data_IF_889684208890
#
_entry.id   IF_889684208890
#
_cell.length_a   1.000
_cell.length_b   1.000
_cell.length_c   1.000
_cell.angle_alpha   90.00
_cell.angle_beta   90.00
_cell.angle_gamma   90.00
#
_symmetry.space_group_name_H-M   'P 1'
#
loop_
_entity.id
_entity.type
_entity.pdbx_description
1 polymer ?
#
# COMPACT_ATOMS: atom_id res chain seq x y z
N UNK A 1 -19.99 11.15 -26.25
CA UNK A 1 -20.77 10.41 -25.42
C UNK A 1 -20.47 9.01 -25.46
N UNK A 2 -18.92 8.23 -26.03
CA UNK A 2 -19.33 7.05 -26.58
C UNK A 2 -17.80 6.44 -27.12
N UNK A 3 -16.80 7.24 -27.12
CA UNK A 3 -15.42 7.04 -27.24
C UNK A 3 -14.64 6.28 -25.79
N UNK A 4 -15.38 6.10 -24.66
CA UNK A 4 -14.40 5.49 -23.49
C UNK A 4 -14.72 3.89 -23.78
N UNK A 5 -16.10 3.69 -24.42
CA UNK A 5 -16.82 2.02 -24.44
C UNK A 5 -15.63 1.39 -25.34
N UNK A 6 -15.08 2.50 -26.63
CA UNK A 6 -13.99 1.69 -27.64
C UNK A 6 -12.80 1.60 -26.83
N UNK A 7 -12.03 2.26 -25.39
CA UNK A 7 -10.88 2.29 -25.04
C UNK A 7 -11.24 0.57 -24.11
N UNK A 8 -12.04 0.99 -23.56
CA UNK A 8 -12.28 -0.92 -22.74
C UNK A 8 -12.30 -2.00 -23.87
N UNK A 9 -12.14 -2.11 -24.25
CA UNK A 9 -13.00 -3.06 -25.58
C UNK A 9 -11.81 -2.92 -26.64
N UNK A 10 -10.92 -2.79 -26.80
CA UNK A 10 -9.53 -2.48 -27.43
C UNK A 10 -8.55 -3.13 -26.17
N UNK A 11 -8.92 -2.38 -25.07
CA UNK A 11 -7.79 -3.00 -23.55
C UNK A 11 -8.23 -4.28 -23.72
N UNK A 12 -9.43 -4.78 -23.77
CA UNK A 12 -9.73 -6.35 -23.59
C UNK A 12 -8.77 -7.19 -24.45
N UNK A 13 -9.44 -6.73 -26.11
CA UNK A 13 -8.81 -7.45 -27.21
C UNK A 13 -7.06 -7.13 -27.44
N UNK A 14 -6.69 -6.35 -26.99
CA UNK A 14 -5.18 -6.59 -26.45
C UNK A 14 -4.98 -7.74 -25.32
N UNK A 15 -5.19 -8.12 -24.23
CA UNK A 15 -5.27 -9.13 -23.28
C UNK A 15 -6.00 -10.14 -23.91
N UNK A 16 -6.81 -10.47 -24.94
CA UNK A 16 -7.21 -11.64 -25.52
C UNK A 16 -6.38 -12.31 -26.72
N UNK A 17 -5.75 -11.04 -27.34
CA UNK A 17 -4.42 -11.62 -28.61
C UNK A 17 -3.26 -11.83 -27.86
N UNK A 18 -2.94 -11.44 -26.61
CA UNK A 18 -1.55 -12.02 -25.66
C UNK A 18 -1.90 -13.44 -25.49
N UNK A 19 -3.51 -13.25 -24.83
CA UNK A 19 -3.56 -14.68 -23.94
C UNK A 19 -3.82 -16.02 -25.33
N UNK A 20 -4.13 -15.78 -26.16
CA UNK A 20 -4.01 -16.68 -27.61
C UNK A 20 -2.61 -16.91 -27.87
N UNK A 21 -2.02 -16.24 -28.20
CA UNK A 21 0.09 -16.44 -28.21
C UNK A 21 0.76 -17.12 -27.22
N UNK A 22 -0.06 -16.74 -25.68
CA UNK A 22 0.74 -18.01 -25.01
C UNK A 22 0.03 -19.67 -24.92
N UNK A 23 -1.17 -19.37 -24.87
CA UNK A 23 -1.91 -20.53 -24.56
C UNK A 23 -3.29 -21.02 -26.29
N UNK A 24 -3.30 -20.88 -26.65
CA UNK A 24 -3.75 -21.24 -27.74
C UNK A 24 -5.09 -21.18 -27.88
N UNK A 25 -5.79 -20.70 -26.90
CA UNK A 25 -7.22 -20.98 -26.96
C UNK A 25 -7.80 -19.90 -26.07
N UNK A 26 -9.05 -19.04 -26.68
CA UNK A 26 -9.71 -18.43 -25.82
C UNK A 26 -11.21 -18.70 -25.59
N UNK A 27 -12.07 -18.81 -24.43
CA UNK A 27 -13.57 -18.89 -25.00
C UNK A 27 -13.98 -18.07 -25.84
N UNK A 28 -15.06 -18.23 -26.94
CA UNK A 28 -15.97 -17.41 -27.38
C UNK A 28 -17.05 -17.13 -26.41
N UNK A 29 -17.34 -15.47 -26.24
CA UNK A 29 -18.05 -15.29 -25.22
C UNK A 29 -19.39 -14.59 -25.80
N UNK A 30 -19.39 -14.95 -27.25
CA UNK A 30 -20.53 -14.44 -28.05
C UNK A 30 -21.65 -15.70 -28.24
N UNK A 31 -20.61 -17.29 -28.01
CA UNK A 31 -21.58 -18.37 -28.09
C UNK A 31 -22.04 -18.63 -26.16
N UNK A 32 -23.68 -18.36 -26.36
CA UNK A 32 -23.79 -18.34 -24.86
C UNK A 32 -24.35 -20.05 -24.68
N UNK A 33 -23.77 -20.82 -25.04
CA UNK A 33 -23.75 -22.24 -24.83
C UNK A 33 -22.08 -22.44 -24.46
N UNK A 34 -21.50 -21.75 -24.85
CA UNK A 34 -19.95 -22.06 -24.42
C UNK A 34 -20.05 -22.46 -22.63
N UNK A 35 -20.83 -22.20 -21.80
CA UNK A 35 -20.67 -22.49 -20.66
C UNK A 35 -21.63 -23.91 -20.24
N UNK A 36 -21.76 -24.24 -21.20
CA UNK A 36 -22.49 -25.96 -21.05
C UNK A 36 -21.81 -27.32 -21.35
N UNK A 37 -21.62 -27.34 -20.28
CA UNK A 37 -20.90 -28.46 -19.33
C UNK A 37 -21.53 -29.54 -20.43
N UNK A 38 -20.96 -30.25 -21.52
CA UNK A 38 -21.71 -31.29 -21.84
C UNK A 38 -21.33 -32.74 -20.98
N UNK A 39 -22.73 -32.92 -20.47
CA UNK A 39 -23.14 -34.32 -19.59
C UNK A 39 -22.70 -35.43 -20.20
N UNK A 40 -22.07 -36.52 -19.61
CA UNK A 40 -21.40 -37.79 -20.35
C UNK A 40 -22.38 -38.55 -20.97
N UNK A 41 -22.68 -38.34 -22.32
CA UNK A 41 -23.38 -39.37 -23.40
C UNK A 41 -23.37 -40.79 -22.85
N UNK A 42 -24.06 -41.69 -22.18
CA UNK A 42 -24.04 -42.89 -21.62
C UNK A 42 -24.87 -43.72 -23.47
N UNK A 43 -24.12 -44.09 -23.90
CA UNK A 43 -23.55 -44.97 -25.35
C UNK A 43 -22.78 -46.18 -24.86
N UNK A 44 -23.86 -47.42 -24.44
CA UNK A 44 -23.63 -48.36 -24.66
C UNK A 44 -23.53 -49.47 -26.19
N UNK A 45 -22.25 -48.90 -26.80
CA UNK A 45 -22.53 -49.93 -27.99
C UNK A 45 -21.49 -50.93 -28.21
N UNK A 46 -20.97 -51.81 -28.38
CA UNK A 46 -19.99 -52.86 -28.47
C UNK A 46 -19.81 -53.05 -29.48
N UNK A 47 -18.24 -52.73 -30.46
CA UNK A 47 -17.43 -52.80 -30.98
C UNK A 47 -16.13 -53.40 -30.86
N UNK A 48 -16.17 -54.59 -31.41
CA UNK A 48 -14.49 -54.98 -31.32
C UNK A 48 -13.49 -55.04 -32.28
N UNK A 49 -12.23 -55.12 -32.00
CA UNK A 49 -11.36 -54.56 -32.84
C UNK A 49 -10.07 -53.51 -32.83
N UNK A 50 -8.86 -54.32 -32.60
CA UNK A 50 -7.97 -53.00 -32.48
C UNK A 50 -6.79 -52.86 -31.64
N UNK A 51 -5.78 -53.91 -32.52
CA UNK A 51 -4.33 -53.98 -31.38
C UNK A 51 -3.74 -52.27 -31.38
N UNK A 52 -2.63 -52.59 -30.23
CA UNK A 52 -1.47 -51.51 -30.21
C UNK A 52 -1.65 -49.72 -30.56
N UNK A 53 -1.81 -49.04 -28.92
CA UNK A 53 -1.27 -48.13 -29.39
C UNK A 53 -0.69 -47.90 -27.64
N UNK A 54 0.76 -47.37 -27.52
CA UNK A 54 1.64 -47.59 -26.73
C UNK A 54 0.84 -47.28 -25.33
N UNK A 55 1.20 -47.50 -23.72
CA UNK A 55 1.23 -47.15 -22.72
C UNK A 55 1.67 -45.92 -22.34
N UNK A 56 0.54 -45.05 -23.20
CA UNK A 56 0.09 -43.65 -22.60
C UNK A 56 -0.19 -44.12 -21.16
N UNK A 57 0.41 -44.13 -20.12
CA UNK A 57 0.15 -44.17 -18.69
C UNK A 57 -0.16 -42.57 -19.00
N UNK A 58 -1.81 -42.50 -18.43
CA UNK A 58 -2.63 -41.39 -18.16
C UNK A 58 -2.03 -41.01 -16.41
N UNK A 59 -1.37 -39.91 -16.94
CA UNK A 59 -0.53 -39.08 -15.59
C UNK A 59 -1.58 -38.99 -14.42
N UNK A 60 -1.68 -39.96 -13.41
CA UNK A 60 -3.10 -39.63 -13.11
C UNK A 60 -3.41 -38.42 -12.53
N UNK A 61 -4.50 -37.57 -12.50
CA UNK A 61 -4.49 -36.19 -11.90
C UNK A 61 -4.08 -36.26 -10.75
N UNK A 62 -3.09 -35.13 -10.06
CA UNK A 62 -2.57 -35.30 -8.50
C UNK A 62 -3.35 -35.58 -7.54
N UNK A 63 -2.68 -36.69 -7.28
CA UNK A 63 -3.35 -37.30 -6.15
C UNK A 63 -2.82 -36.85 -4.72
N UNK A 64 -3.26 -36.67 -3.28
CA UNK A 64 -2.61 -36.40 -2.47
C UNK A 64 -1.89 -37.82 -1.96
N UNK A 65 -1.10 -37.74 -0.89
CA UNK A 65 -0.72 -39.06 -0.17
C UNK A 65 -1.54 -40.02 0.09
N UNK A 66 -2.86 -39.60 0.22
CA UNK A 66 -3.80 -40.22 0.76
C UNK A 66 -4.92 -41.37 -0.36
N UNK A 67 -4.26 -40.74 -1.72
CA UNK A 67 -5.06 -41.05 -2.75
C UNK A 67 -6.33 -40.40 -3.10
N UNK A 68 -6.78 -39.01 -2.60
CA UNK A 68 -7.56 -38.49 -2.53
C UNK A 68 -7.33 -37.22 -3.83
N UNK A 69 -8.16 -36.33 -4.23
CA UNK A 69 -8.05 -35.90 -5.48
C UNK A 69 -7.91 -34.32 -4.78
N UNK A 70 -6.57 -33.23 -5.49
CA UNK A 70 -6.26 -32.67 -4.67
C UNK A 70 -6.97 -31.65 -5.29
N UNK A 71 -7.68 -30.66 -4.55
CA UNK A 71 -8.34 -29.22 -4.95
C UNK A 71 -6.84 -28.26 -5.93
N UNK A 72 -7.13 -27.96 -6.73
CA UNK A 72 -6.72 -26.77 -7.28
C UNK A 72 -6.76 -25.76 -6.83
N UNK A 73 -5.82 -24.97 -5.44
CA UNK A 73 -5.74 -23.83 -4.98
C UNK A 73 -4.72 -22.67 -5.51
N UNK A 74 -5.89 -21.89 -6.13
CA UNK A 74 -4.87 -20.44 -6.63
C UNK A 74 -4.11 -19.81 -5.58
N UNK A 75 -2.62 -19.88 -5.63
CA UNK A 75 -2.19 -19.14 -4.82
C UNK A 75 -1.80 -17.79 -5.35
N UNK A 76 -2.67 -17.16 -5.28
CA UNK A 76 -2.61 -16.00 -5.03
C UNK A 76 -1.66 -15.12 -4.17
N UNK A 77 -0.83 -14.47 -4.32
CA UNK A 77 0.16 -13.83 -3.18
C UNK A 77 -0.93 -12.67 -2.60
N UNK A 78 -0.57 -12.41 -1.31
CA UNK A 78 -1.68 -10.91 -0.95
C UNK A 78 -1.45 -10.14 -1.35
N UNK A 79 -2.35 -9.50 -1.51
CA UNK A 79 -2.36 -7.92 -1.86
C UNK A 79 -1.36 -7.04 -1.32
N UNK A 80 -1.46 -7.08 -0.10
CA UNK A 80 -0.21 -6.54 1.01
C UNK A 80 1.02 -7.25 1.22
N UNK A 81 1.56 -8.29 0.43
CA UNK A 81 2.78 -8.74 -0.08
C UNK A 81 3.43 -7.88 -1.08
N UNK A 82 2.49 -8.20 -2.04
CA UNK A 82 3.06 -7.37 -3.64
C UNK A 82 3.29 -5.69 -2.95
N UNK A 83 2.12 -4.89 -2.33
CA UNK A 83 2.27 -3.88 -2.37
C UNK A 83 3.31 -3.41 -1.03
N UNK A 84 3.42 -3.96 -0.03
CA UNK A 84 4.80 -4.34 0.64
C UNK A 84 6.40 -4.13 -0.32
N UNK A 85 6.14 -4.62 -1.19
CA UNK A 85 7.40 -5.19 -1.67
C UNK A 85 7.39 -3.61 -2.81
N UNK A 86 6.79 -3.08 -3.75
CA UNK A 86 6.49 -1.93 -4.15
C UNK A 86 6.99 -0.55 -3.13
N UNK A 87 6.42 -0.94 -1.88
CA UNK A 87 6.46 0.42 -1.02
C UNK A 87 8.18 0.29 -0.87
N UNK A 88 8.85 -0.97 -0.62
CA UNK A 88 10.45 -1.01 -0.12
C UNK A 88 11.09 -0.37 -1.80
N UNK A 89 10.36 -0.82 -2.66
CA UNK A 89 11.23 -1.13 -4.02
C UNK A 89 11.44 0.36 -4.26
N UNK A 90 10.44 1.21 -3.93
CA UNK A 90 10.52 2.75 -4.47
C UNK A 90 10.57 3.73 -3.78
N UNK A 91 10.70 3.40 -2.09
CA UNK A 91 11.21 4.34 -1.34
C UNK A 91 9.88 4.81 -0.85
N UNK A 92 8.65 4.59 -0.91
CA UNK A 92 7.39 5.51 -0.18
C UNK A 92 7.04 5.28 0.73
N UNK A 93 7.84 4.37 1.71
CA UNK A 93 7.77 4.07 3.25
C UNK A 93 7.79 5.14 4.00
N UNK A 94 8.66 6.30 3.40
CA UNK A 94 8.60 7.67 4.52
C UNK A 94 7.82 8.69 3.99
N UNK A 95 6.77 8.51 2.69
CA UNK A 95 5.87 9.41 2.31
C UNK A 95 4.39 9.08 2.53
N UNK A 96 4.21 7.67 2.99
CA UNK A 96 3.40 6.98 3.75
C UNK A 96 3.37 7.46 4.58
N UNK A 97 4.48 7.57 5.38
CA UNK A 97 4.82 7.35 6.93
C UNK A 97 4.52 9.41 7.12
N UNK A 98 4.74 10.01 6.80
CA UNK A 98 4.27 11.01 6.66
C UNK A 98 2.74 11.57 6.59
N UNK A 99 2.05 10.95 5.66
CA UNK A 99 0.66 11.09 5.40
C UNK A 99 0.35 10.33 6.23
N UNK A 100 0.27 9.22 6.96
CA UNK A 100 -0.56 8.26 8.22
C UNK A 100 0.06 9.22 9.50
N UNK A 101 1.01 10.03 9.84
CA UNK A 101 1.35 10.82 11.07
C UNK A 101 0.20 11.96 10.94
N UNK A 102 0.20 12.90 9.60
CA UNK A 102 -0.60 13.93 9.65
C UNK A 102 -1.82 13.40 9.73
N UNK A 103 -2.34 12.66 9.05
CA UNK A 103 -3.69 12.05 9.71
C UNK A 103 -4.28 11.83 10.79
N UNK A 104 -2.88 10.96 11.04
CA UNK A 104 -3.28 10.29 12.74
C UNK A 104 -2.94 11.21 13.87
N UNK A 105 -2.44 12.32 13.66
CA UNK A 105 -1.70 14.08 14.56
C UNK A 105 -2.29 13.72 15.67
N UNK A 106 -3.95 13.93 15.76
CA UNK A 106 -4.45 14.36 16.56
C UNK A 106 -5.10 13.09 17.95
N UNK A 107 -4.82 11.67 17.66
CA UNK A 107 -4.78 10.38 17.88
C UNK A 107 -3.95 10.10 18.76
N UNK A 108 -2.25 10.28 18.16
CA UNK A 108 -1.00 10.61 18.23
C UNK A 108 -1.10 11.31 19.97
N UNK A 109 -1.01 12.37 19.90
CA UNK A 109 -1.03 13.50 20.89
C UNK A 109 -2.00 13.71 21.74
N UNK A 110 -3.22 13.70 21.20
CA UNK A 110 -4.54 14.18 21.76
C UNK A 110 -4.79 15.28 21.09
N UNK A 111 -6.30 15.67 21.07
CA UNK A 111 -6.74 16.78 20.89
C UNK A 111 -6.18 18.24 20.93
N UNK A 112 -6.30 17.93 22.64
CA UNK A 112 -5.81 19.96 23.15
C UNK A 112 -4.06 20.00 22.37
N UNK A 113 -3.31 19.19 22.07
CA UNK A 113 -2.04 19.21 21.48
C UNK A 113 -1.98 19.53 20.51
N UNK A 114 -2.75 18.63 19.41
CA UNK A 114 -2.89 18.52 18.13
C UNK A 114 -3.27 20.01 17.24
N UNK A 115 -4.55 20.70 18.52
CA UNK A 115 -4.55 21.93 18.06
C UNK A 115 -3.74 23.40 18.29
N UNK A 116 -2.95 23.22 19.16
CA UNK A 116 -1.79 24.31 18.81
C UNK A 116 -0.10 23.58 18.31
N UNK A 117 -0.30 22.35 17.33
CA UNK A 117 0.80 22.23 16.86
C UNK A 117 0.26 21.60 15.82
N UNK A 118 1.37 21.83 14.66
CA UNK A 118 1.50 21.45 13.74
C UNK A 118 2.59 20.45 12.77
N UNK A 119 2.55 19.51 11.95
CA UNK A 119 3.21 18.98 11.62
C UNK A 119 3.81 19.43 10.02
N UNK A 120 4.72 19.84 10.26
CA UNK A 120 5.03 20.79 8.65
C UNK A 120 6.03 19.81 7.73
N UNK A 121 6.59 18.88 8.00
CA UNK A 121 7.85 18.05 7.13
C UNK A 121 7.83 16.94 7.71
N UNK A 122 8.74 15.98 6.93
CA UNK A 122 9.42 14.90 7.65
C UNK A 122 10.68 14.92 6.51
N UNK A 123 12.00 14.54 7.26
CA UNK A 123 13.16 14.79 6.16
C UNK A 123 14.13 14.23 7.29
N UNK A 124 15.13 13.77 6.71
CA UNK A 124 16.38 12.89 7.65
C UNK A 124 15.94 12.27 9.10
N UNK A 125 14.57 11.45 8.58
CA UNK A 125 13.82 10.18 9.63
C UNK A 125 13.58 11.44 10.38
N UNK A 126 13.48 12.73 10.42
CA UNK A 126 13.15 13.62 11.48
C UNK A 126 11.84 14.64 11.12
N UNK A 127 10.87 13.73 12.27
CA UNK A 127 9.51 14.74 12.08
C UNK A 127 9.38 15.93 12.60
N UNK A 128 9.19 17.12 11.53
CA UNK A 128 9.42 18.78 11.97
C UNK A 128 8.06 19.58 12.37
N UNK A 129 8.01 19.84 13.66
CA UNK A 129 6.73 20.38 14.08
C UNK A 129 6.90 21.80 14.37
N UNK A 130 6.01 22.22 14.15
CA UNK A 130 6.09 23.71 15.16
C UNK A 130 4.19 24.02 15.89
N UNK A 131 4.91 24.45 16.44
CA UNK A 131 3.66 24.85 17.78
C UNK A 131 3.93 26.48 18.09
N UNK A 132 2.51 26.69 18.33
CA UNK A 132 2.17 27.70 18.43
C UNK A 132 2.87 28.72 20.22
N UNK A 133 3.43 28.03 21.15
CA UNK A 133 3.24 28.05 22.50
C UNK A 133 4.61 27.47 22.73
N UNK A 134 5.41 28.33 23.28
CA UNK A 134 6.66 27.68 24.01
C UNK A 134 6.24 26.56 25.37
N UNK A 135 5.01 27.15 25.95
CA UNK A 135 4.52 25.50 26.93
C UNK A 135 4.22 24.51 26.66
N UNK A 136 3.33 24.43 25.41
CA UNK A 136 2.92 23.25 24.30
C UNK A 136 4.52 22.59 23.73
N UNK A 137 5.24 23.44 23.21
CA UNK A 137 6.52 23.02 22.87
C UNK A 137 7.17 22.05 23.91
N UNK A 138 7.31 22.92 25.13
CA UNK A 138 7.76 21.79 26.36
C UNK A 138 7.37 20.53 26.63
N UNK A 139 5.85 20.43 26.61
CA UNK A 139 5.00 19.48 26.68
C UNK A 139 5.11 18.42 25.64
N UNK A 140 5.17 18.91 24.48
CA UNK A 140 5.21 17.88 23.61
C UNK A 140 6.66 16.61 23.40
N UNK A 141 8.05 18.17 24.05
CA UNK A 141 9.00 17.15 24.37
C UNK A 141 9.36 16.50 25.56
N UNK A 142 8.58 16.20 26.47
CA UNK A 142 8.81 15.93 27.43
C UNK A 142 7.55 13.93 27.16
N UNK A 143 6.63 14.50 25.95
CA UNK A 143 5.76 13.17 25.39
C UNK A 143 7.09 12.63 24.08
N UNK A 144 7.90 13.17 23.76
CA UNK A 144 8.20 12.82 22.17
C UNK A 144 8.54 11.17 22.19
N UNK A 145 9.18 10.72 23.18
CA UNK A 145 9.20 9.15 23.35
C UNK A 145 8.31 8.11 23.24
N UNK A 146 7.36 8.43 23.84
CA UNK A 146 6.34 7.82 23.52
C UNK A 146 5.75 8.10 22.24
N UNK A 147 5.75 8.98 21.42
CA UNK A 147 4.99 9.07 20.74
C UNK A 147 5.58 9.09 18.98
N UNK A 148 7.60 8.67 19.29
CA UNK A 148 8.31 7.94 18.89
C UNK A 148 7.94 6.59 18.87
N UNK A 149 7.65 6.21 20.23
CA UNK A 149 7.38 4.44 20.69
C UNK A 149 6.05 4.16 19.33
N UNK A 150 4.79 4.78 19.96
CA UNK A 150 3.98 4.43 18.95
C UNK A 150 3.74 4.79 17.26
N UNK A 151 4.74 5.57 16.77
CA UNK A 151 4.72 5.13 15.65
C UNK A 151 5.42 4.57 15.13
N UNK A 152 6.90 4.16 15.63
CA UNK A 152 7.59 2.66 15.11
C UNK A 152 6.31 1.63 15.45
N UNK A 153 5.60 1.69 16.04
CA UNK A 153 4.79 0.09 16.12
C UNK A 153 4.11 0.25 14.78
N UNK A 154 3.47 1.54 14.65
CA UNK A 154 2.35 1.55 13.53
C UNK A 154 2.88 1.62 12.27
N UNK A 155 3.92 2.43 11.71
CA UNK A 155 4.56 2.97 10.70
C UNK A 155 5.72 1.92 10.03
N UNK A 156 5.93 1.44 11.54
CA UNK A 156 7.84 0.42 11.11
C UNK A 156 8.61 1.43 11.93
N UNK A 157 9.39 0.50 12.33
CA UNK A 157 10.99 0.47 12.79
C UNK A 157 11.57 1.30 11.91
N UNK A 158 12.43 2.61 12.57
CA UNK A 158 13.76 3.36 11.55
C UNK A 158 13.40 4.47 10.91
N UNK A 159 11.83 4.61 9.92
CA UNK A 159 11.48 5.72 9.25
C UNK A 159 11.36 6.94 9.77
N UNK A 160 11.01 7.34 10.93
CA UNK A 160 11.04 8.30 12.25
C UNK A 160 11.51 7.69 13.14
N UNK A 161 12.97 8.19 13.67
CA UNK A 161 13.64 8.47 14.66
C UNK A 161 13.87 9.39 14.98
N UNK A 162 13.21 10.98 15.08
CA UNK A 162 13.57 12.05 15.73
C UNK A 162 12.68 12.90 15.74
N UNK A 163 12.14 13.74 16.84
CA UNK A 163 11.12 14.88 16.95
C UNK A 163 12.20 16.32 16.76
N UNK A 164 11.74 17.37 15.87
CA UNK A 164 12.36 18.35 15.85
C UNK A 164 11.39 19.11 16.43
N UNK A 165 11.09 19.72 17.73
CA UNK A 165 9.94 20.53 18.08
C UNK A 165 10.52 22.09 17.69
N UNK A 166 9.95 22.69 17.22
CA UNK A 166 10.07 24.20 17.17
C UNK A 166 8.60 25.28 17.78
N UNK A 167 9.09 26.00 19.02
CA UNK A 167 8.14 27.00 19.34
C UNK A 167 7.88 28.33 18.73
N UNK A 168 6.94 29.02 18.90
CA UNK A 168 6.85 30.44 18.52
C UNK A 168 8.03 30.54 17.67
N UNK A 169 7.95 31.69 16.40
CA UNK A 169 9.26 32.28 16.43
C UNK A 169 9.29 33.42 17.08
N UNK A 170 10.43 33.44 17.99
CA UNK A 170 10.67 35.39 18.62
C UNK A 170 10.50 36.36 17.85
N UNK A 171 9.99 37.26 17.97
CA UNK A 171 9.54 38.29 17.03
C UNK A 171 10.94 39.12 17.15
N UNK A 172 11.06 39.60 15.71
CA UNK A 172 12.62 40.00 15.78
C UNK A 172 12.57 41.49 15.97
N UNK A 173 12.94 42.56 16.80
CA UNK A 173 13.12 43.99 16.43
C UNK A 173 13.62 44.88 16.13
N UNK A 174 14.54 44.14 15.17
CA UNK A 174 15.45 44.58 14.02
C UNK A 174 14.74 44.98 12.69
N UNK A 175 14.77 46.21 12.68
CA UNK A 175 13.70 46.97 11.54
C UNK A 175 14.67 47.87 11.05
N UNK A 176 15.28 47.30 9.92
CA UNK A 176 15.69 48.38 8.49
C UNK A 176 17.41 48.54 8.51
N UNK A 177 18.10 48.44 7.55
CA UNK A 177 19.33 48.65 7.81
C UNK A 177 20.15 49.39 8.68
N UNK A 178 19.23 50.66 9.41
CA UNK A 178 19.89 52.00 10.06
C UNK A 178 19.29 51.33 11.93
N UNK A 179 19.71 49.83 11.87
CA UNK A 179 18.94 49.80 13.55
C UNK A 179 20.06 49.74 14.34
N UNK A 180 19.84 50.39 15.54
CA UNK A 180 20.95 50.32 16.48
C UNK A 180 20.82 49.11 17.51
N UNK A 181 21.75 48.95 17.84
CA UNK A 181 21.84 47.03 19.04
C UNK A 181 21.06 47.89 20.78
N UNK A 182 19.92 47.67 20.76
CA UNK A 182 19.55 48.37 21.61
C UNK A 182 19.48 46.98 23.20
N UNK A 183 18.79 47.19 24.05
CA UNK A 183 18.87 46.02 25.41
C UNK A 183 18.39 44.71 25.51
N UNK A 184 18.01 44.41 24.04
CA UNK A 184 17.38 43.19 23.90
C UNK A 184 15.91 42.91 24.33
N UNK A 185 15.36 41.43 24.35
CA UNK A 185 13.85 41.23 24.58
C UNK A 185 14.25 40.97 26.19
N UNK A 186 13.54 41.67 27.12
CA UNK A 186 12.85 41.81 28.91
C UNK A 186 11.77 41.04 29.18
N UNK A 187 12.34 39.64 29.34
CA UNK A 187 11.78 38.52 30.01
C UNK A 187 10.11 38.27 29.20
N UNK A 188 10.01 38.64 28.20
CA UNK A 188 8.60 38.68 27.96
C UNK A 188 7.61 37.81 27.08
N UNK A 189 8.76 36.72 27.34
CA UNK A 189 7.68 35.35 26.06
C UNK A 189 8.21 34.38 27.08
N UNK A 190 7.35 34.28 27.95
CA UNK A 190 6.88 32.57 28.79
C UNK A 190 6.31 31.94 27.91
#
# INVERSE_FOLDING_TARGET
MTDDEDFIAQAFERVRREAQRRNGRVPDLNNKDAFRRTTPRTAGERGNGGSGVGDKRRRGRPTGPDGRYKPYVRSAEPLGSILNREIRSRGWGRDIAAGWVTSHWAELVGPKIAQHTKVEMIKDKKLFITCDSTAWATNLRMMQKQILQVIAEKVGPDIIAELRIYGPQAPSWRKGPLHVKGRGPRDTYG
#
